data_IF_926554157334
#
_entry.id   IF_926554157334
#
_cell.length_a   1.000
_cell.length_b   1.000
_cell.length_c   1.000
_cell.angle_alpha   90.00
_cell.angle_beta   90.00
_cell.angle_gamma   90.00
#
_symmetry.space_group_name_H-M   'P 1'
#
loop_
_entity.id
_entity.type
_entity.pdbx_description
1 polymer ?
#
# COMPACT_ATOMS: atom_id res chain seq x y z
N UNK A 1 37.70 -34.21 35.31
CA UNK A 1 37.58 -33.44 34.22
C UNK A 1 36.54 -33.74 33.19
N UNK A 2 35.74 -34.78 33.10
CA UNK A 2 34.48 -35.12 32.46
C UNK A 2 33.36 -34.52 32.34
N UNK A 3 33.09 -34.30 33.73
CA UNK A 3 31.94 -34.17 34.22
C UNK A 3 31.53 -32.46 34.12
N UNK A 4 31.98 -31.87 33.53
CA UNK A 4 31.36 -30.39 33.27
C UNK A 4 30.92 -30.42 31.48
N UNK A 5 31.64 -31.30 31.08
CA UNK A 5 31.08 -31.28 29.17
C UNK A 5 29.47 -31.95 29.42
N UNK A 6 29.30 -32.69 30.31
CA UNK A 6 27.68 -33.51 30.76
C UNK A 6 26.71 -32.88 30.90
N UNK A 7 27.32 -31.40 32.58
CA UNK A 7 26.18 -30.77 32.47
C UNK A 7 26.46 -29.65 32.16
N UNK A 8 27.17 -29.04 30.94
CA UNK A 8 27.11 -28.22 29.99
C UNK A 8 26.17 -28.47 28.92
N UNK A 9 26.23 -29.44 28.56
CA UNK A 9 25.23 -30.10 27.34
C UNK A 9 23.74 -30.27 27.85
N UNK A 10 23.44 -31.09 29.21
CA UNK A 10 22.51 -30.65 29.68
C UNK A 10 21.65 -29.51 29.97
N UNK A 11 22.41 -28.34 30.04
CA UNK A 11 22.25 -26.83 30.62
C UNK A 11 21.74 -25.95 29.12
N UNK A 12 22.71 -26.36 28.42
CA UNK A 12 22.82 -25.28 27.19
C UNK A 12 21.77 -26.19 26.05
N UNK A 13 21.51 -27.22 25.96
CA UNK A 13 20.24 -27.70 24.92
C UNK A 13 18.44 -26.99 25.16
N UNK A 14 18.53 -26.88 26.39
CA UNK A 14 17.17 -26.14 26.73
C UNK A 14 17.33 -24.82 26.06
N UNK A 15 18.17 -23.78 26.37
CA UNK A 15 18.47 -23.01 25.67
C UNK A 15 18.62 -22.58 24.26
N UNK A 16 19.30 -23.40 23.30
CA UNK A 16 19.10 -23.74 21.55
C UNK A 16 17.59 -24.44 21.50
N UNK A 17 17.26 -24.88 21.76
CA UNK A 17 15.80 -25.30 21.86
C UNK A 17 14.52 -24.41 21.94
N UNK A 18 15.07 -23.00 22.94
CA UNK A 18 14.04 -22.00 23.17
C UNK A 18 14.29 -21.23 22.43
N UNK A 19 15.77 -20.57 21.98
CA UNK A 19 15.81 -20.21 20.87
C UNK A 19 15.39 -20.64 19.83
N UNK A 20 14.97 -21.87 19.06
CA UNK A 20 14.56 -22.44 17.54
C UNK A 20 13.56 -22.40 17.81
N UNK A 21 12.61 -22.53 19.23
CA UNK A 21 11.15 -21.77 18.92
C UNK A 21 10.86 -20.80 18.84
N UNK A 22 11.52 -19.65 19.58
CA UNK A 22 11.27 -18.41 19.33
C UNK A 22 11.42 -17.82 17.68
N UNK A 23 12.68 -18.26 17.37
CA UNK A 23 12.38 -18.32 16.04
C UNK A 23 11.29 -18.82 14.93
N UNK A 24 11.31 -19.73 15.67
CA UNK A 24 10.46 -20.68 14.49
C UNK A 24 8.50 -19.76 14.60
N UNK A 25 8.40 -19.79 15.90
CA UNK A 25 7.17 -18.68 16.20
C UNK A 25 7.44 -17.04 15.84
N UNK A 26 8.29 -16.75 15.51
CA UNK A 26 8.86 -15.36 14.63
C UNK A 26 8.49 -15.64 13.81
N UNK A 27 9.50 -16.75 12.81
CA UNK A 27 9.43 -16.55 11.61
C UNK A 27 7.73 -17.34 11.14
N UNK A 28 7.31 -17.88 11.21
CA UNK A 28 5.85 -18.42 11.20
C UNK A 28 4.77 -17.42 11.33
N UNK A 29 5.18 -16.23 12.39
CA UNK A 29 4.19 -15.42 12.59
C UNK A 29 5.18 -14.25 12.08
N UNK A 30 5.77 -14.67 10.62
CA UNK A 30 6.50 -13.36 10.03
C UNK A 30 6.63 -13.45 8.03
N UNK A 31 6.64 -14.90 7.94
CA UNK A 31 6.94 -15.45 7.18
C UNK A 31 5.96 -16.78 6.66
N UNK A 32 4.91 -16.78 6.22
CA UNK A 32 4.39 -17.88 5.91
C UNK A 32 5.11 -19.34 5.12
N UNK A 33 5.40 -20.16 6.19
CA UNK A 33 6.61 -21.32 6.25
C UNK A 33 7.15 -22.06 4.93
N UNK A 34 5.29 -21.71 3.94
CA UNK A 34 4.78 -22.26 2.67
C UNK A 34 5.97 -21.59 1.56
N UNK A 35 6.63 -20.13 1.92
CA UNK A 35 7.53 -19.67 1.27
C UNK A 35 8.89 -19.92 1.15
N UNK A 36 9.12 -21.18 1.94
CA UNK A 36 10.37 -21.91 1.89
C UNK A 36 10.45 -23.24 1.29
N UNK A 37 9.02 -23.39 0.97
CA UNK A 37 8.81 -25.16 0.42
C UNK A 37 8.21 -24.61 -0.84
N UNK A 38 8.10 -23.64 -1.41
CA UNK A 38 8.14 -23.44 -2.80
C UNK A 38 6.49 -23.94 -3.24
N UNK A 39 5.88 -23.74 -1.82
CA UNK A 39 3.92 -24.10 -2.05
C UNK A 39 3.07 -23.15 -1.97
N UNK A 40 2.49 -22.61 -3.01
CA UNK A 40 1.78 -21.63 -3.51
C UNK A 40 0.87 -20.71 -2.15
N UNK A 41 1.06 -20.96 -1.27
CA UNK A 41 0.68 -20.04 -0.35
C UNK A 41 0.39 -18.75 -0.39
N UNK A 42 -0.32 -18.26 -1.49
CA UNK A 42 -0.51 -16.83 -1.92
C UNK A 42 0.21 -15.75 -0.83
N UNK A 43 1.41 -15.19 -1.49
CA UNK A 43 2.65 -14.69 -1.23
C UNK A 43 2.59 -13.46 -0.36
N UNK A 44 3.10 -13.01 0.12
CA UNK A 44 3.66 -11.79 0.13
C UNK A 44 2.92 -10.93 -1.52
N UNK A 45 1.92 -10.41 -1.34
CA UNK A 45 1.66 -9.97 -3.09
C UNK A 45 2.72 -9.01 -3.31
N UNK A 46 2.95 -9.13 -4.62
CA UNK A 46 3.84 -7.83 -5.14
C UNK A 46 3.58 -6.95 -4.69
N UNK A 47 2.81 -5.89 -4.26
CA UNK A 47 2.08 -5.04 -3.31
C UNK A 47 3.04 -4.65 -1.70
N UNK A 48 3.40 -6.13 -1.60
CA UNK A 48 3.89 -6.14 -0.14
C UNK A 48 2.99 -5.96 1.15
N UNK A 49 2.06 -6.84 1.53
CA UNK A 49 1.00 -7.20 2.12
C UNK A 49 0.68 -8.49 3.16
N UNK A 50 0.95 -8.34 4.20
CA UNK A 50 0.67 -9.59 4.72
C UNK A 50 -1.33 -9.78 5.20
N UNK A 51 -1.27 -10.87 4.97
CA UNK A 51 -3.09 -11.41 5.21
C UNK A 51 -2.61 -12.04 6.62
N UNK A 52 -3.07 -11.65 7.68
CA UNK A 52 -2.72 -12.55 9.12
C UNK A 52 -3.07 -13.84 9.23
N UNK A 53 -5.20 -13.68 8.48
CA UNK A 53 -5.75 -14.90 8.31
C UNK A 53 -5.29 -16.12 8.04
N UNK A 54 -3.93 -16.28 7.71
CA UNK A 54 -2.93 -17.76 7.11
C UNK A 54 -1.91 -18.63 7.58
N UNK A 55 -1.66 -17.14 9.14
CA UNK A 55 -0.43 -17.35 9.67
C UNK A 55 -0.64 -18.42 10.87
N UNK A 56 -1.97 -18.99 10.77
CA UNK A 56 -2.59 -19.94 11.91
C UNK A 56 -1.53 -21.45 11.97
N UNK A 57 -1.00 -21.54 10.49
CA UNK A 57 -0.47 -23.08 10.73
C UNK A 57 0.84 -23.10 11.00
N UNK A 58 1.95 -21.85 10.97
CA UNK A 58 3.05 -21.89 11.17
C UNK A 58 3.10 -21.55 12.77
N UNK A 59 2.17 -20.56 13.50
CA UNK A 59 2.22 -20.60 14.64
C UNK A 59 1.56 -21.88 15.57
N UNK A 60 0.83 -22.65 14.99
CA UNK A 60 0.91 -23.74 15.17
C UNK A 60 1.74 -24.89 15.40
N UNK A 61 2.45 -25.55 14.16
CA UNK A 61 3.85 -25.81 14.28
C UNK A 61 4.75 -25.25 15.61
N UNK A 62 4.90 -23.52 15.88
CA UNK A 62 5.88 -22.88 16.90
C UNK A 62 4.78 -23.50 18.02
N UNK A 63 3.58 -23.28 18.58
CA UNK A 63 3.50 -24.05 19.82
C UNK A 63 3.31 -25.27 20.03
N UNK A 64 3.10 -26.63 18.79
CA UNK A 64 3.24 -27.71 18.96
C UNK A 64 5.21 -28.22 19.20
N UNK A 65 5.73 -27.46 18.56
CA UNK A 65 7.21 -27.63 18.83
C UNK A 65 7.02 -27.16 20.22
N UNK A 66 7.13 -26.15 20.96
CA UNK A 66 7.14 -25.23 21.95
C UNK A 66 6.34 -26.52 23.29
N UNK A 67 5.21 -27.09 22.66
CA UNK A 67 4.79 -28.05 23.71
C UNK A 67 5.36 -29.53 24.06
N UNK A 68 6.03 -30.08 22.72
CA UNK A 68 6.88 -31.00 23.26
C UNK A 68 8.08 -30.76 23.45
N UNK A 69 8.65 -29.62 23.45
CA UNK A 69 9.99 -29.32 24.31
C UNK A 69 9.41 -29.35 26.32
N UNK A 70 8.39 -29.09 26.33
CA UNK A 70 7.68 -28.05 27.79
C UNK A 70 7.28 -29.44 28.33
N UNK A 71 6.94 -30.72 27.77
CA UNK A 71 6.32 -31.73 28.17
C UNK A 71 7.11 -32.70 28.71
N UNK A 72 8.64 -32.61 28.35
CA UNK A 72 9.93 -33.10 29.06
C UNK A 72 10.81 -32.49 29.73
N UNK A 73 10.22 -31.15 30.74
CA UNK A 73 10.53 -30.68 31.39
C UNK A 73 9.72 -30.40 32.97
N UNK A 74 10.33 -30.13 34.02
CA UNK A 74 9.81 -29.80 35.43
C UNK A 74 9.03 -28.84 35.45
N UNK A 75 7.76 -29.27 36.66
CA UNK A 75 6.69 -28.31 36.65
C UNK A 75 7.15 -26.61 36.76
N UNK A 76 8.12 -26.54 37.80
CA UNK A 76 9.20 -24.98 37.49
C UNK A 76 10.10 -25.20 36.24
N UNK A 77 10.47 -25.66 35.72
CA UNK A 77 11.13 -25.36 34.70
C UNK A 77 10.55 -24.89 33.53
N UNK A 78 9.10 -25.84 33.55
CA UNK A 78 8.15 -25.84 32.67
C UNK A 78 8.26 -24.06 32.64
N UNK A 79 7.58 -23.40 34.00
CA UNK A 79 7.20 -21.68 34.12
C UNK A 79 7.98 -21.03 33.68
N UNK A 80 9.24 -21.04 34.21
CA UNK A 80 10.30 -20.28 34.20
C UNK A 80 10.61 -19.92 32.47
N UNK A 81 10.71 -21.03 31.52
CA UNK A 81 11.20 -20.95 30.41
C UNK A 81 9.85 -20.51 29.56
N UNK A 82 8.77 -20.87 29.30
CA UNK A 82 7.42 -20.15 28.98
C UNK A 82 7.58 -19.09 29.40
N UNK A 83 7.84 -18.18 30.46
CA UNK A 83 8.02 -16.45 30.32
C UNK A 83 9.13 -15.96 29.65
N UNK A 84 10.06 -16.76 29.85
CA UNK A 84 11.38 -16.45 28.59
C UNK A 84 10.81 -16.28 27.21
N UNK A 85 10.05 -17.20 27.01
CA UNK A 85 9.29 -17.49 25.48
C UNK A 85 8.88 -16.14 25.02
N UNK A 86 7.88 -16.22 26.21
CA UNK A 86 7.22 -14.91 26.05
C UNK A 86 7.20 -13.36 25.86
N UNK A 87 8.04 -13.50 26.18
CA UNK A 87 8.54 -12.16 26.55
C UNK A 87 9.65 -11.57 25.19
N UNK A 88 10.62 -13.02 24.85
CA UNK A 88 11.27 -12.67 24.07
C UNK A 88 10.48 -12.72 22.71
N UNK A 89 9.18 -12.97 22.68
CA UNK A 89 8.56 -12.93 21.15
C UNK A 89 8.04 -12.18 21.22
N UNK A 90 7.37 -11.31 22.42
CA UNK A 90 7.02 -10.02 22.21
C UNK A 90 7.85 -8.94 21.80
N UNK A 91 9.10 -9.21 22.53
CA UNK A 91 10.43 -8.02 22.41
C UNK A 91 10.73 -8.34 21.13
N UNK A 92 10.77 -9.43 20.04
CA UNK A 92 10.90 -9.43 18.84
C UNK A 92 10.32 -8.91 17.86
N UNK A 93 8.80 -9.46 18.15
CA UNK A 93 7.95 -8.68 17.50
C UNK A 93 8.12 -7.50 17.79
N UNK A 94 8.01 -6.46 18.96
CA UNK A 94 7.96 -5.01 18.71
C UNK A 94 9.61 -4.60 17.89
N UNK A 95 10.10 -5.13 18.31
CA UNK A 95 11.47 -4.85 17.70
C UNK A 95 11.58 -4.91 15.82
N UNK A 96 10.93 -5.76 15.50
CA UNK A 96 10.32 -5.83 14.03
C UNK A 96 9.46 -4.88 13.55
N UNK A 97 8.15 -4.62 14.26
CA UNK A 97 7.19 -3.33 13.81
C UNK A 97 7.96 -2.23 14.28
N UNK A 98 8.71 -1.52 15.20
CA UNK A 98 9.34 -0.36 15.28
C UNK A 98 10.36 -0.24 14.07
N UNK A 99 11.04 -1.37 13.47
CA UNK A 99 12.15 -1.45 12.80
C UNK A 99 11.48 -1.23 10.53
N UNK A 100 10.03 -2.08 10.93
CA UNK A 100 9.52 -2.56 9.75
C UNK A 100 8.52 -1.97 9.08
N UNK A 101 7.66 -1.34 10.19
CA UNK A 101 6.52 -0.43 10.06
C UNK A 101 6.94 1.47 10.49
N UNK A 102 6.79 2.33 9.55
CA UNK A 102 7.14 3.62 10.39
C UNK A 102 6.07 4.21 11.64
N UNK A 103 6.62 4.55 12.36
CA UNK A 103 6.45 5.37 14.03
C UNK A 103 5.03 5.80 13.79
N UNK A 104 3.94 4.95 14.67
CA UNK A 104 2.57 5.36 14.22
C UNK A 104 2.32 6.43 15.46
N UNK A 105 1.10 7.51 14.42
CA UNK A 105 0.45 8.00 15.35
C UNK A 105 -1.09 8.02 15.13
N UNK A 106 -1.44 7.50 15.87
CA UNK A 106 -2.80 6.89 15.55
C UNK A 106 -4.05 7.59 15.16
N UNK A 107 -4.32 7.15 13.92
CA UNK A 107 -5.42 8.03 12.81
C UNK A 107 -6.34 7.47 12.36
N UNK A 108 -7.07 6.69 12.72
CA UNK A 108 -8.45 5.70 12.08
C UNK A 108 -9.22 6.91 12.60
N UNK A 109 -9.13 6.69 11.52
CA UNK A 109 -10.51 8.14 10.99
C UNK A 109 -11.56 6.71 10.20
N UNK A 110 -12.05 6.41 10.74
CA UNK A 110 -13.06 5.31 10.48
C UNK A 110 -14.34 6.89 10.17
N UNK A 111 -14.54 6.95 8.76
CA UNK A 111 -15.26 7.74 8.08
C UNK A 111 -16.74 7.08 8.37
N UNK A 112 -17.94 7.39 9.18
CA UNK A 112 -18.96 7.23 8.95
C UNK A 112 -19.41 7.49 7.54
N UNK A 113 -20.55 6.57 7.08
CA UNK A 113 -21.34 7.00 6.01
C UNK A 113 -21.99 7.97 6.05
N UNK A 114 -21.72 9.02 5.66
CA UNK A 114 -22.53 10.58 5.80
C UNK A 114 -22.62 10.54 4.15
N UNK A 115 -23.53 11.21 3.99
CA UNK A 115 -23.88 11.64 2.78
C UNK A 115 -22.49 12.21 1.51
N UNK A 116 -22.31 11.10 0.71
CA UNK A 116 -21.11 11.38 -0.48
C UNK A 116 -21.43 12.68 -1.20
N UNK A 117 -20.10 14.04 -0.76
CA UNK A 117 -19.79 14.50 -1.61
C UNK A 117 -19.83 13.89 -3.06
N UNK A 118 -20.57 14.82 -4.01
CA UNK A 118 -20.77 14.41 -5.66
C UNK A 118 -19.20 14.74 -6.20
N UNK A 119 -18.46 14.22 -6.61
CA UNK A 119 -16.78 14.67 -7.89
C UNK A 119 -17.44 14.39 -9.62
N UNK A 120 -17.30 15.23 -9.85
CA UNK A 120 -17.57 15.06 -11.47
C UNK A 120 -16.13 14.06 -12.00
N UNK A 121 -16.61 13.46 -12.72
CA UNK A 121 -15.38 12.48 -13.72
C UNK A 121 -15.83 12.53 -15.01
N UNK A 122 -14.28 12.99 -16.04
CA UNK A 122 -14.27 12.76 -17.27
C UNK A 122 -12.90 12.48 -17.50
N UNK A 123 -13.59 10.96 -18.41
CA UNK A 123 -12.67 10.07 -18.68
C UNK A 123 -13.17 9.36 -20.00
N UNK A 124 -12.04 8.64 -20.54
CA UNK A 124 -12.26 7.62 -21.55
C UNK A 124 -11.92 6.17 -21.21
N UNK A 125 -11.22 6.09 -20.04
CA UNK A 125 -11.27 4.71 -20.06
C UNK A 125 -12.30 3.85 -18.99
N UNK A 126 -12.92 2.81 -19.08
CA UNK A 126 -14.12 1.65 -18.87
C UNK A 126 -14.04 1.85 -17.46
N UNK A 127 -14.04 3.23 -16.44
CA UNK A 127 -14.40 3.32 -15.14
C UNK A 127 -16.20 3.21 -14.72
N UNK A 128 -16.75 3.58 -15.84
CA UNK A 128 -18.44 3.26 -15.34
C UNK A 128 -19.10 2.50 -16.53
N UNK A 129 -17.88 1.85 -17.49
CA UNK A 129 -18.95 0.67 -18.60
C UNK A 129 -18.16 0.31 -18.72
N UNK A 130 -18.41 -0.93 -19.63
CA UNK A 130 -18.20 -2.21 -19.99
C UNK A 130 -17.63 -2.22 -21.45
N UNK A 131 -16.42 -2.65 -21.52
CA UNK A 131 -16.16 -3.07 -23.45
C UNK A 131 -16.12 -4.37 -23.78
N UNK A 132 -17.01 -5.53 -23.10
CA UNK A 132 -17.72 -6.26 -23.48
C UNK A 132 -18.82 -6.13 -23.83
N UNK A 133 -19.13 -6.78 -25.17
CA UNK A 133 -20.69 -5.90 -25.53
C UNK A 133 -21.63 -6.91 -25.00
N UNK A 134 -21.21 -8.27 -24.48
CA UNK A 134 -22.14 -9.15 -24.01
C UNK A 134 -22.45 -8.83 -22.66
N UNK A 135 -21.61 -8.84 -21.66
CA UNK A 135 -21.55 -7.68 -20.62
C UNK A 135 -22.50 -6.77 -20.23
N UNK A 136 -22.76 -6.14 -21.13
CA UNK A 136 -23.52 -4.93 -21.33
C UNK A 136 -25.62 -5.00 -20.64
N UNK A 137 -25.59 -6.51 -22.02
CA UNK A 137 -26.77 -6.46 -21.82
C UNK A 137 -27.85 -7.64 -20.84
N UNK A 138 -26.97 -7.30 -19.75
CA UNK A 138 -26.96 -8.61 -18.42
C UNK A 138 -27.48 -7.81 -17.39
N UNK A 139 -28.80 -8.05 -17.74
CA UNK A 139 -30.11 -7.55 -16.66
C UNK A 139 -29.26 -8.18 -15.13
N UNK A 140 -28.91 -6.95 -14.35
CA UNK A 140 -28.46 -7.46 -12.40
C UNK A 140 -27.57 -7.95 -13.10
N UNK A 141 -26.67 -7.34 -13.99
CA UNK A 141 -24.77 -7.58 -13.66
C UNK A 141 -24.27 -6.09 -12.73
N UNK A 142 -23.51 -6.01 -11.81
CA UNK A 142 -23.27 -5.05 -10.80
C UNK A 142 -22.95 -3.52 -12.35
N UNK A 143 -23.48 -2.77 -11.76
CA UNK A 143 -23.06 -1.84 -12.93
C UNK A 143 -21.90 -0.45 -12.43
N UNK A 144 -21.02 -1.60 -12.13
CA UNK A 144 -19.81 -1.70 -10.80
C UNK A 144 -18.67 -1.90 -11.17
N UNK A 145 -18.26 -1.40 -12.16
CA UNK A 145 -17.15 -1.83 -13.47
C UNK A 145 -15.75 -1.74 -13.25
N UNK A 146 -15.38 -0.99 -12.03
CA UNK A 146 -13.56 -0.97 -11.56
C UNK A 146 -13.56 -0.32 -10.18
N UNK A 147 -13.44 -1.56 -9.32
CA UNK A 147 -13.30 -1.15 -7.96
C UNK A 147 -12.90 0.24 -7.52
N UNK A 148 -12.48 0.96 -8.10
CA UNK A 148 -11.97 2.06 -7.83
C UNK A 148 -12.69 3.25 -7.68
N UNK A 149 -14.48 3.22 -8.57
CA UNK A 149 -15.07 3.87 -8.39
C UNK A 149 -16.38 3.41 -6.89
N UNK A 150 -15.86 2.42 -6.78
CA UNK A 150 -16.92 2.03 -5.35
C UNK A 150 -15.84 2.21 -3.86
N UNK A 151 -14.59 2.06 -4.57
CA UNK A 151 -13.57 2.67 -3.01
C UNK A 151 -14.14 3.94 -2.76
N UNK A 152 -13.72 5.07 -3.26
CA UNK A 152 -14.08 6.15 -3.69
C UNK A 152 -14.79 6.49 -2.64
N UNK A 153 -14.69 7.35 -1.76
CA UNK A 153 -15.55 8.30 -0.15
C UNK A 153 -16.34 9.09 -0.88
N UNK A 154 -16.15 9.57 -2.35
CA UNK A 154 -16.76 10.63 -3.45
C UNK A 154 -18.03 9.46 -3.87
N UNK A 155 -19.37 10.55 -3.68
CA UNK A 155 -19.94 9.69 -5.19
C UNK A 155 -19.11 10.28 -6.23
N UNK A 156 -18.24 9.65 -7.42
CA UNK A 156 -18.13 9.56 -8.39
C UNK A 156 -19.17 10.07 -9.66
N UNK A 157 -19.70 10.43 -10.25
CA UNK A 157 -20.68 11.03 -11.39
C UNK A 157 -20.01 10.96 -13.12
N UNK A 158 -19.96 10.02 -13.71
CA UNK A 158 -19.37 10.59 -15.11
C UNK A 158 -19.95 11.66 -15.64
N UNK A 159 -19.41 12.71 -16.62
CA UNK A 159 -19.62 13.56 -17.00
C UNK A 159 -19.18 13.85 -18.39
N UNK A 160 -20.17 13.69 -19.59
CA UNK A 160 -19.79 13.48 -21.02
C UNK A 160 -18.87 14.61 -21.47
N UNK A 161 -19.57 16.38 -21.42
CA UNK A 161 -19.24 17.24 -22.25
C UNK A 161 -18.72 18.40 -21.16
N UNK A 162 -17.31 19.03 -21.02
CA UNK A 162 -17.18 19.80 -20.65
C UNK A 162 -17.70 21.36 -20.99
N UNK A 163 -18.76 21.96 -20.26
CA UNK A 163 -19.36 23.06 -20.64
C UNK A 163 -19.60 24.25 -19.88
N UNK A 164 -19.87 25.37 -19.72
CA UNK A 164 -20.19 25.85 -19.09
C UNK A 164 -21.57 25.75 -17.81
N UNK A 165 -22.35 24.74 -18.98
CA UNK A 165 -23.71 24.45 -17.88
C UNK A 165 -23.49 23.55 -17.23
N UNK A 166 -23.02 22.18 -18.14
CA UNK A 166 -22.62 21.23 -17.51
C UNK A 166 -21.37 20.83 -16.29
N UNK A 167 -20.87 22.33 -16.04
CA UNK A 167 -20.03 22.66 -15.03
C UNK A 167 -20.65 23.59 -14.13
N UNK A 168 -21.95 23.97 -14.17
CA UNK A 168 -22.40 24.78 -13.24
C UNK A 168 -22.50 23.73 -12.13
N UNK A 169 -22.57 24.06 -10.82
CA UNK A 169 -22.32 23.30 -9.68
C UNK A 169 -21.39 22.10 -9.47
N UNK A 170 -20.36 22.11 -10.77
CA UNK A 170 -19.52 21.36 -9.99
C UNK A 170 -18.95 21.81 -9.17
N UNK A 171 -18.33 21.44 -8.05
CA UNK A 171 -17.25 21.88 -7.09
C UNK A 171 -15.93 21.30 -7.39
N UNK A 172 -15.80 19.86 -7.95
CA UNK A 172 -14.61 19.33 -7.80
C UNK A 172 -14.64 18.18 -9.47
N UNK A 173 -13.69 18.15 -10.06
CA UNK A 173 -13.63 17.60 -11.39
C UNK A 173 -12.28 16.56 -11.05
N UNK A 174 -12.60 15.00 -11.50
CA UNK A 174 -11.65 14.36 -11.45
C UNK A 174 -11.44 13.84 -13.62
N UNK A 175 -10.48 14.64 -14.17
CA UNK A 175 -10.11 14.28 -15.20
C UNK A 175 -8.78 13.22 -15.45
N UNK A 176 -9.31 12.32 -15.73
CA UNK A 176 -9.03 10.90 -15.93
C UNK A 176 -8.00 10.41 -17.31
N UNK A 177 -7.13 10.90 -18.19
CA UNK A 177 -7.00 10.50 -19.49
C UNK A 177 -8.64 10.37 -20.30
N UNK A 178 -8.64 11.58 -20.64
CA UNK A 178 -10.04 11.82 -20.95
C UNK A 178 -9.67 11.60 -23.03
N UNK A 179 -10.86 11.55 -23.76
CA UNK A 179 -10.80 11.47 -24.99
C UNK A 179 -10.22 13.06 -25.62
N UNK A 180 -9.37 13.46 -26.85
CA UNK A 180 -9.58 14.48 -27.27
C UNK A 180 -10.67 15.42 -27.22
N UNK A 181 -10.58 16.67 -26.23
CA UNK A 181 -11.10 17.32 -25.70
C UNK A 181 -11.59 18.40 -27.06
N UNK A 182 -12.72 18.99 -27.77
CA UNK A 182 -12.37 20.05 -28.29
C UNK A 182 -11.73 21.52 -27.65
N UNK A 183 -11.85 22.49 -28.67
CA UNK A 183 -11.00 24.04 -28.05
C UNK A 183 -11.88 24.28 -27.28
N UNK A 184 -13.33 24.07 -27.35
CA UNK A 184 -14.45 25.30 -26.09
C UNK A 184 -14.26 23.92 -25.46
N UNK A 185 -14.35 23.38 -25.10
CA UNK A 185 -14.52 22.16 -23.69
C UNK A 185 -12.74 22.65 -22.90
N UNK A 186 -11.55 22.80 -23.39
CA UNK A 186 -10.20 23.25 -22.74
C UNK A 186 -10.55 24.56 -22.23
N UNK A 187 -11.39 25.43 -23.17
CA UNK A 187 -11.38 27.00 -22.59
C UNK A 187 -12.23 26.98 -21.63
N UNK A 188 -13.26 26.09 -21.70
CA UNK A 188 -14.08 26.00 -20.75
C UNK A 188 -13.83 25.48 -19.29
N UNK A 189 -13.11 24.43 -19.87
CA UNK A 189 -12.28 23.67 -18.25
C UNK A 189 -11.31 25.23 -17.83
N UNK A 190 -10.31 25.81 -18.51
CA UNK A 190 -9.32 26.74 -18.05
C UNK A 190 -10.41 27.43 -17.76
N UNK A 191 -11.45 27.68 -17.71
CA UNK A 191 -12.53 29.35 -17.35
C UNK A 191 -12.73 28.99 -15.90
N UNK A 192 -13.41 27.71 -15.82
CA UNK A 192 -13.97 27.24 -14.74
C UNK A 192 -12.90 26.94 -13.47
N UNK A 193 -11.48 26.40 -13.97
CA UNK A 193 -10.85 26.32 -12.75
C UNK A 193 -10.44 27.82 -12.36
N UNK A 194 -10.09 28.67 -13.12
CA UNK A 194 -9.70 29.77 -12.82
C UNK A 194 -10.82 30.85 -12.33
N UNK A 195 -12.26 30.51 -12.32
CA UNK A 195 -13.04 30.88 -11.26
C UNK A 195 -13.26 30.15 -9.50
N UNK A 196 -12.62 28.77 -9.67
CA UNK A 196 -12.37 29.23 -7.95
C UNK A 196 -12.43 27.43 -8.09
N UNK A 197 -12.50 26.44 -9.20
CA UNK A 197 -12.45 25.12 -9.29
C UNK A 197 -11.28 23.84 -8.97
N UNK A 198 -12.38 22.95 -7.81
CA UNK A 198 -11.04 21.70 -8.03
C UNK A 198 -10.58 20.56 -9.05
N UNK A 199 -9.32 20.52 -9.32
CA UNK A 199 -8.76 19.94 -10.49
C UNK A 199 -8.06 18.43 -10.00
N UNK A 200 -7.96 17.28 -10.34
CA UNK A 200 -7.21 16.24 -10.10
C UNK A 200 -7.06 16.07 -11.51
N UNK A 201 -5.91 15.67 -11.93
CA UNK A 201 -5.43 15.51 -13.40
C UNK A 201 -4.88 14.71 -13.60
N UNK A 202 -5.05 13.28 -14.15
CA UNK A 202 -4.30 11.94 -14.03
C UNK A 202 -4.54 12.10 -15.74
N UNK A 203 -2.87 12.31 -16.42
CA UNK A 203 -2.24 12.32 -17.69
C UNK A 203 -1.52 11.32 -17.81
N UNK A 204 -1.24 10.16 -18.76
CA UNK A 204 -0.39 9.26 -18.94
C UNK A 204 0.13 9.40 -20.52
N UNK A 205 1.22 9.76 -20.42
CA UNK A 205 1.60 9.37 -22.05
C UNK A 205 2.05 8.31 -22.40
N UNK A 206 1.73 7.42 -21.46
CA UNK A 206 2.19 5.78 -21.99
C UNK A 206 1.54 4.85 -21.15
N UNK A 207 0.33 4.80 -21.53
CA UNK A 207 -1.03 4.05 -21.08
C UNK A 207 -1.00 2.57 -21.17
N UNK A 208 -0.81 2.29 -20.34
CA UNK A 208 -0.71 0.69 -19.97
C UNK A 208 -1.99 -0.28 -19.65
N UNK A 209 -3.69 0.71 -19.92
CA UNK A 209 -4.47 -0.38 -19.45
C UNK A 209 -4.71 -1.13 -20.32
N UNK A 210 -5.55 -2.02 -19.91
CA UNK A 210 -6.17 -3.38 -21.19
C UNK A 210 -7.09 -2.62 -21.29
N UNK A 211 -7.01 -3.21 -23.04
CA UNK A 211 -8.24 -2.79 -23.81
C UNK A 211 -8.62 -4.28 -24.41
N UNK A 212 -10.24 -4.29 -24.98
CA UNK A 212 -10.73 -5.14 -25.44
C UNK A 212 -10.57 -5.01 -27.16
N UNK A 213 -10.66 -3.60 -27.50
CA UNK A 213 -10.62 -2.88 -28.69
C UNK A 213 -9.42 -2.48 -29.07
N UNK A 214 -8.80 -3.23 -30.46
CA UNK A 214 -7.75 -2.69 -31.12
C UNK A 214 -7.41 -1.21 -31.19
N UNK A 215 -5.76 -1.40 -31.91
CA UNK A 215 -5.32 0.27 -32.05
C UNK A 215 -6.02 0.62 -32.95
N UNK A 216 -6.22 1.81 -32.51
CA UNK A 216 -7.26 2.28 -33.81
C UNK A 216 -8.88 2.53 -33.75
N UNK A 217 -9.10 1.74 -32.64
CA UNK A 217 -10.33 1.82 -32.34
C UNK A 217 -11.03 3.29 -31.38
N UNK A 218 -11.47 4.02 -32.09
CA UNK A 218 -12.24 5.21 -31.52
C UNK A 218 -12.86 5.34 -29.71
N UNK A 219 -13.43 4.06 -29.76
CA UNK A 219 -13.76 3.68 -28.25
C UNK A 219 -12.85 3.20 -27.22
N UNK A 220 -11.40 2.75 -28.41
CA UNK A 220 -10.38 2.16 -27.24
C UNK A 220 -9.70 4.18 -25.89
N UNK A 221 -9.77 3.67 -25.26
CA UNK A 221 -8.73 4.67 -24.33
C UNK A 221 -7.79 5.72 -25.26
N UNK A 222 -7.12 6.91 -25.34
CA UNK A 222 -5.72 7.17 -25.69
C UNK A 222 -5.06 6.71 -25.40
N UNK A 223 -3.77 6.38 -25.87
CA UNK A 223 -2.45 5.95 -25.25
C UNK A 223 -1.56 6.86 -24.45
N UNK A 224 -1.91 7.86 -25.49
CA UNK A 224 -1.33 9.31 -24.39
C UNK A 224 -2.26 10.05 -24.20
N UNK A 225 -2.44 11.42 -23.37
CA UNK A 225 -2.52 11.97 -22.57
C UNK A 225 -2.87 13.01 -24.14
N UNK A 226 -3.95 13.92 -24.39
CA UNK A 226 -4.09 14.37 -25.46
C UNK A 226 -4.38 15.73 -24.54
N UNK A 227 -4.25 16.34 -23.58
CA UNK A 227 -4.18 17.34 -22.67
C UNK A 227 -2.85 18.88 -23.06
N UNK A 228 -2.15 18.05 -23.80
CA UNK A 228 -0.87 18.89 -24.33
C UNK A 228 -1.07 20.57 -24.50
N UNK A 229 -2.25 21.18 -24.90
CA UNK A 229 -3.23 22.60 -25.47
C UNK A 229 -3.11 23.04 -24.22
N UNK A 230 -3.55 22.45 -23.23
CA UNK A 230 -4.24 23.02 -21.77
C UNK A 230 -2.61 23.03 -20.85
N UNK A 231 -2.19 21.65 -21.02
CA UNK A 231 -0.97 21.93 -19.83
C UNK A 231 0.00 22.82 -20.50
N UNK A 232 0.46 23.10 -21.26
CA UNK A 232 1.19 24.41 -22.68
C UNK A 232 0.97 25.34 -22.28
N UNK A 233 -0.42 26.01 -22.38
CA UNK A 233 -1.09 26.90 -21.75
C UNK A 233 -0.95 27.77 -20.53
N UNK A 234 -1.14 26.07 -19.29
CA UNK A 234 -0.53 26.20 -18.03
C UNK A 234 1.26 26.34 -17.59
N UNK A 235 2.08 25.69 -18.41
CA UNK A 235 3.47 26.40 -18.50
C UNK A 235 3.87 25.24 -17.97
N UNK A 236 3.20 23.79 -18.37
CA UNK A 236 3.85 22.53 -17.91
C UNK A 236 3.66 21.85 -19.84
N UNK A 237 4.69 20.70 -19.31
CA UNK A 237 4.82 19.92 -20.60
C UNK A 237 4.45 18.47 -20.04
N UNK A 238 3.91 17.07 -20.91
CA UNK A 238 3.89 16.16 -20.18
C UNK A 238 5.42 15.29 -21.22
N UNK A 239 5.98 14.90 -20.49
CA UNK A 239 7.59 13.91 -20.92
C UNK A 239 6.98 12.55 -20.99
N UNK A 240 7.08 11.76 -21.50
CA UNK A 240 7.03 10.31 -22.10
C UNK A 240 8.22 9.83 -21.10
N UNK A 241 7.67 8.56 -20.46
CA UNK A 241 8.24 8.12 -19.42
C UNK A 241 10.08 7.46 -20.34
N UNK A 242 11.19 7.38 -19.41
CA UNK A 242 11.81 6.98 -20.11
C UNK A 242 11.75 5.18 -19.56
N UNK A 243 11.59 4.43 -20.28
CA UNK A 243 11.06 2.75 -20.40
C UNK A 243 12.48 2.40 -19.76
N UNK A 244 13.17 2.48 -18.68
CA UNK A 244 14.55 1.96 -17.59
C UNK A 244 14.04 1.38 -16.98
N UNK A 245 13.87 0.56 -16.53
CA UNK A 245 13.28 -0.76 -14.89
C UNK A 245 12.04 -1.13 -15.60
N UNK A 246 11.79 -1.56 -14.19
CA UNK A 246 10.63 -2.47 -14.10
C UNK A 246 9.18 -1.49 -14.78
N UNK A 247 8.43 -2.08 -15.15
CA UNK A 247 7.41 -1.37 -15.87
C UNK A 247 6.16 -0.72 -15.24
N UNK A 248 6.52 -1.34 -13.38
CA UNK A 248 5.52 -0.86 -12.34
C UNK A 248 6.53 -0.63 -11.34
N UNK A 249 6.11 0.51 -10.68
CA UNK A 249 6.55 1.11 -9.36
C UNK A 249 6.27 1.07 -8.27
N UNK A 250 6.57 1.07 -7.31
CA UNK A 250 6.34 1.43 -5.90
C UNK A 250 6.70 2.54 -5.46
N UNK A 251 5.96 3.92 -5.26
CA UNK A 251 6.31 5.27 -5.41
C UNK A 251 5.82 5.62 -3.72
N UNK A 252 6.57 6.46 -2.58
CA UNK A 252 6.03 6.39 -1.23
C UNK A 252 6.21 8.36 -1.58
N UNK A 253 4.64 8.56 -0.94
CA UNK A 253 4.92 10.12 -1.51
C UNK A 253 5.18 10.47 0.34
N UNK A 254 5.61 11.90 0.49
CA UNK A 254 5.60 12.43 1.63
C UNK A 254 4.36 12.07 2.56
N UNK A 255 4.81 11.89 4.12
CA UNK A 255 3.67 11.41 4.94
C UNK A 255 2.89 9.60 5.24
N UNK A 256 4.14 8.85 4.46
CA UNK A 256 4.18 7.58 4.06
C UNK A 256 2.95 6.57 3.16
N UNK A 257 1.93 7.58 2.84
CA UNK A 257 1.09 6.88 1.57
C UNK A 257 2.20 6.24 0.23
N UNK A 258 1.63 5.41 -0.09
CA UNK A 258 2.05 4.50 -1.21
C UNK A 258 1.22 4.62 -2.46
N UNK A 259 1.69 5.03 -3.64
CA UNK A 259 1.09 5.11 -4.88
C UNK A 259 1.77 3.49 -5.62
N UNK A 260 1.07 2.63 -6.38
CA UNK A 260 1.61 1.94 -7.51
C UNK A 260 1.43 2.69 -8.90
N UNK A 261 2.32 2.84 -9.54
CA UNK A 261 2.56 3.62 -10.87
C UNK A 261 2.99 2.90 -11.92
N UNK A 262 2.75 2.78 -13.12
CA UNK A 262 2.79 1.75 -14.26
C UNK A 262 3.18 3.01 -15.46
N UNK A 263 4.37 2.53 -16.00
CA UNK A 263 5.23 3.78 -16.84
C UNK A 263 5.20 4.97 -16.60
N UNK A 264 5.54 5.46 -15.32
CA UNK A 264 5.44 6.57 -14.79
C UNK A 264 6.30 7.43 -15.18
N UNK A 265 5.44 8.74 -15.97
CA UNK A 265 5.97 10.17 -16.24
C UNK A 265 6.18 10.78 -15.92
N UNK A 266 7.11 11.89 -16.66
CA UNK A 266 7.06 13.55 -15.86
C UNK A 266 6.98 14.32 -16.28
N UNK A 267 6.40 15.65 -15.74
CA UNK A 267 6.33 17.32 -16.11
C UNK A 267 7.39 17.71 -15.98
N UNK A 268 7.88 18.71 -17.35
CA UNK A 268 8.58 19.18 -17.61
C UNK A 268 7.68 20.85 -17.00
N UNK A 269 8.40 21.66 -16.30
CA UNK A 269 7.63 23.23 -16.27
C UNK A 269 8.37 23.94 -17.16
N UNK A 270 7.72 24.84 -17.81
CA UNK A 270 7.98 26.14 -18.16
C UNK A 270 7.36 27.25 -18.16
N UNK A 271 6.46 27.29 -17.19
CA UNK A 271 5.97 28.61 -16.69
C UNK A 271 6.27 28.70 -15.13
N UNK A 272 5.61 29.68 -14.08
CA UNK A 272 5.49 30.18 -12.75
C UNK A 272 4.67 29.40 -11.98
N UNK A 273 3.19 28.76 -12.59
CA UNK A 273 2.08 28.53 -11.84
C UNK A 273 2.34 27.29 -11.43
N UNK A 274 2.95 26.71 -11.62
CA UNK A 274 3.00 25.24 -11.13
C UNK A 274 4.29 24.37 -10.25
N UNK A 275 4.11 23.72 -9.00
CA UNK A 275 5.21 23.67 -8.07
C UNK A 275 5.16 21.94 -8.66
N UNK A 276 6.38 21.36 -8.94
CA UNK A 276 6.63 19.80 -9.26
C UNK A 276 7.19 18.94 -8.33
N UNK A 277 6.64 17.92 -7.62
CA UNK A 277 7.40 16.98 -6.29
C UNK A 277 6.73 15.58 -7.07
N UNK A 278 7.91 14.74 -5.98
CA UNK A 278 8.01 13.20 -6.35
C UNK A 278 8.86 13.12 -7.93
N UNK A 279 10.44 14.06 -7.83
CA UNK A 279 10.51 13.57 -8.90
C UNK A 279 10.04 14.14 -10.44
N UNK A 280 8.88 15.03 -10.28
CA UNK A 280 8.61 15.45 -11.44
C UNK A 280 7.04 14.28 -11.91
N UNK A 281 6.86 13.64 -11.11
CA UNK A 281 5.64 12.63 -10.92
C UNK A 281 4.11 13.19 -10.83
N UNK A 282 4.32 14.22 -9.78
CA UNK A 282 3.45 15.42 -9.44
C UNK A 282 3.22 16.86 -9.97
N UNK A 283 2.20 17.34 -9.89
CA UNK A 283 2.43 19.04 -10.06
C UNK A 283 1.32 19.74 -9.26
N UNK A 284 1.23 20.68 -8.65
CA UNK A 284 0.45 21.46 -8.23
C UNK A 284 0.54 22.68 -8.55
N UNK A 285 -1.23 23.22 -9.01
CA UNK A 285 -1.11 24.82 -9.80
C UNK A 285 -1.88 25.47 -9.09
N UNK A 286 -1.66 26.79 -9.18
CA UNK A 286 -2.35 27.87 -8.53
C UNK A 286 -3.01 28.03 -10.31
N UNK A 287 -4.02 28.32 -10.77
CA UNK A 287 -4.60 28.89 -11.73
C UNK A 287 -5.88 29.81 -11.45
N UNK A 288 -6.01 31.51 -11.86
CA UNK A 288 -7.01 31.94 -10.77
C UNK A 288 -6.96 31.77 -9.78
N UNK A 289 -8.49 31.43 -9.43
CA UNK A 289 -8.83 31.22 -8.18
C UNK A 289 -8.84 29.56 -7.34
N UNK A 290 -8.26 28.86 -8.90
CA UNK A 290 -8.40 27.75 -8.80
C UNK A 290 -7.12 26.38 -8.28
N UNK A 291 -7.44 25.24 -7.99
CA UNK A 291 -6.40 24.34 -7.51
C UNK A 291 -6.51 23.34 -8.67
N UNK A 292 -5.44 22.94 -8.99
CA UNK A 292 -4.64 21.89 -9.76
C UNK A 292 -4.22 20.91 -9.03
N UNK A 293 -4.78 19.44 -9.16
CA UNK A 293 -3.32 18.16 -8.79
C UNK A 293 -3.78 18.21 -10.12
N UNK A 294 -1.96 17.50 -10.47
CA UNK A 294 -1.67 16.79 -11.45
C UNK A 294 -0.76 15.35 -11.14
N UNK A 295 -0.83 14.60 -12.07
CA UNK A 295 -0.23 13.15 -12.18
C UNK A 295 0.01 12.69 -13.32
N UNK A 296 1.57 12.44 -13.76
CA UNK A 296 1.51 12.00 -14.78
C UNK A 296 1.86 10.49 -15.10
N UNK A 297 0.69 9.78 -14.63
CA UNK A 297 0.36 8.28 -14.76
C UNK A 297 -1.61 8.36 -14.36
N UNK A 298 -2.18 7.49 -15.38
CA UNK A 298 -3.49 7.30 -15.23
C UNK A 298 -3.75 5.99 -14.80
N UNK A 299 -2.39 5.08 -14.96
CA UNK A 299 -2.62 3.30 -14.88
C UNK A 299 -2.73 3.44 -13.47
N UNK A 300 -2.57 4.12 -12.17
CA UNK A 300 -2.50 4.24 -11.06
C UNK A 300 -3.57 4.02 -10.25
N UNK A 301 -4.76 4.41 -11.24
CA UNK A 301 -6.06 3.98 -10.52
C UNK A 301 -6.84 2.32 -11.07
N UNK A 302 -6.01 2.24 -11.84
CA UNK A 302 -5.90 0.16 -12.11
C UNK A 302 -6.04 -0.25 -11.09
N UNK A 303 -6.98 -1.29 -11.01
CA UNK A 303 -7.59 -1.88 -10.12
C UNK A 303 -6.37 -2.78 -9.51
N UNK A 304 -5.74 -3.51 -10.47
CA UNK A 304 -4.74 -4.84 -10.48
C UNK A 304 -3.42 -4.26 -9.67
N UNK A 305 -3.40 -2.81 -9.47
CA UNK A 305 -1.95 -1.88 -8.96
C UNK A 305 -2.61 -2.02 -7.47
N UNK A 306 -3.65 -1.77 -7.43
CA UNK A 306 -3.74 -0.97 -5.91
C UNK A 306 -4.81 -2.10 -5.01
N UNK A 307 -5.38 -2.89 -5.50
CA UNK A 307 -6.43 -3.42 -5.27
C UNK A 307 -5.53 -5.36 -4.68
N UNK A 308 -5.87 -5.57 -3.46
CA UNK A 308 -5.19 -6.89 -3.02
C UNK A 308 -6.40 -8.09 -2.91
N UNK A 309 -7.39 -7.11 -2.64
CA UNK A 309 -8.67 -8.62 -2.24
C UNK A 309 -9.71 -7.96 -3.40
N UNK A 310 -10.00 -7.74 -4.46
CA UNK A 310 -11.38 -7.38 -5.30
C UNK A 310 -13.00 -7.81 -4.51
N UNK A 311 -13.16 -8.88 -3.37
CA UNK A 311 -14.39 -9.00 -2.89
C UNK A 311 -14.90 -7.94 -1.86
N UNK A 312 -13.49 -7.40 -1.30
CA UNK A 312 -13.95 -6.43 -0.57
C UNK A 312 -13.18 -4.87 -0.18
N UNK A 313 -13.36 -4.08 -1.84
CA UNK A 313 -12.38 -2.97 -2.48
C UNK A 313 -12.64 -1.67 -1.13
N UNK A 314 -13.45 -1.86 -0.59
CA UNK A 314 -13.51 -0.67 0.38
C UNK A 314 -12.54 -0.92 1.40
N UNK A 315 -12.25 -2.14 1.98
CA UNK A 315 -11.44 -2.48 3.56
C UNK A 315 -10.63 -2.13 3.06
N UNK A 316 -9.67 -1.36 4.14
CA UNK A 316 -8.70 -0.77 4.26
C UNK A 316 -6.83 -1.89 3.91
N UNK A 317 -7.76 -3.26 4.35
CA UNK A 317 -6.88 -4.91 4.29
C UNK A 317 -7.29 -5.07 3.25
N UNK A 318 -8.37 -4.56 2.31
CA UNK A 318 -8.02 -4.80 1.04
C UNK A 318 -7.08 -4.18 -0.36
N UNK A 319 -6.31 -3.20 0.17
CA UNK A 319 -5.76 -2.12 -1.17
C UNK A 319 -4.03 -2.28 -0.86
N UNK A 320 -3.92 -2.80 -1.46
CA UNK A 320 -2.37 -2.97 -2.32
C UNK A 320 -1.61 -1.72 -1.88
N UNK A 321 -1.97 -0.32 -2.73
CA UNK A 321 -1.98 0.99 -2.73
C UNK A 321 -2.72 1.92 -1.70
N UNK A 322 -2.29 3.50 -1.49
CA UNK A 322 -3.03 4.28 -1.10
C UNK A 322 -3.78 5.18 -2.17
N UNK A 323 -3.88 4.59 -3.75
CA UNK A 323 -4.72 5.42 -4.32
C UNK A 323 -5.49 6.29 -4.33
N UNK A 324 -6.95 5.42 -3.73
CA UNK A 324 -8.52 5.73 -3.83
C UNK A 324 -7.91 6.91 -2.65
N UNK A 325 -7.54 6.93 -1.71
CA UNK A 325 -7.88 7.58 -0.56
C UNK A 325 -6.77 8.72 -0.91
N UNK A 326 -5.73 8.89 -1.50
CA UNK A 326 -4.93 10.10 -1.96
C UNK A 326 -5.89 10.91 -2.95
N UNK A 327 -6.63 10.44 -4.02
CA UNK A 327 -6.75 10.63 -5.01
C UNK A 327 -8.19 11.61 -4.31
N UNK A 328 -9.19 10.97 -3.64
CA UNK A 328 -9.99 11.53 -2.65
C UNK A 328 -9.94 12.55 -1.91
N UNK A 329 -8.49 12.79 -1.39
CA UNK A 329 -7.81 14.12 -0.85
C UNK A 329 -7.77 15.22 -1.83
N UNK A 330 -7.08 14.67 -2.87
CA UNK A 330 -6.61 15.42 -3.77
C UNK A 330 -8.02 16.01 -4.47
N UNK A 331 -8.92 15.78 -4.39
CA UNK A 331 -10.04 16.17 -4.73
C UNK A 331 -11.31 17.09 -3.82
N UNK A 332 -10.42 16.89 -2.22
CA UNK A 332 -10.84 17.60 -1.18
C UNK A 332 -9.49 18.92 -1.36
N UNK A 333 -8.66 18.64 -1.48
CA UNK A 333 -7.39 19.82 -1.35
C UNK A 333 -6.48 19.49 -2.30
N UNK A 334 -6.51 19.57 -3.72
CA UNK A 334 -5.53 19.57 -4.62
C UNK A 334 -4.11 20.53 -4.40
N UNK A 335 -4.42 20.99 -3.53
CA UNK A 335 -2.65 21.65 -3.18
C UNK A 335 -2.23 21.00 -1.83
N UNK A 336 -2.76 20.20 -1.19
CA UNK A 336 -2.87 19.70 0.04
C UNK A 336 -1.47 18.39 0.04
N UNK A 337 -0.62 18.37 0.95
CA UNK A 337 0.20 17.01 0.76
C UNK A 337 -0.71 15.58 0.83
N UNK A 338 -0.24 14.42 0.70
CA UNK A 338 -0.98 13.35 0.66
C UNK A 338 -1.53 12.82 2.22
N UNK A 339 -2.45 12.08 2.07
CA UNK A 339 -2.92 12.10 3.62
C UNK A 339 -1.86 10.80 4.19
N UNK A 340 -2.02 11.04 5.47
CA UNK A 340 -0.49 10.77 6.17
C UNK A 340 -0.94 9.06 6.26
N UNK A 341 0.29 7.93 5.70
CA UNK A 341 -0.61 6.40 5.90
C UNK A 341 0.20 5.94 6.59
N UNK A 342 0.08 5.42 7.82
CA UNK A 342 1.34 5.06 8.82
C UNK A 342 1.36 3.68 9.12
N UNK A 343 0.60 3.01 8.29
CA UNK A 343 0.86 0.85 8.96
C UNK A 343 1.47 0.25 7.13
N UNK A 344 2.30 1.02 6.42
CA UNK A 344 2.47 -0.10 5.69
C UNK A 344 3.91 -0.13 5.93
N UNK A 345 4.24 -1.50 5.36
CA UNK A 345 6.11 -2.15 5.81
C UNK A 345 6.84 -1.02 4.67
N UNK A 346 7.99 -0.39 5.43
CA UNK A 346 8.47 0.69 4.20
C UNK A 346 8.93 0.04 3.07
N UNK A 347 10.42 -0.66 3.27
CA UNK A 347 10.42 -1.42 1.86
C UNK A 347 11.01 -2.76 2.34
N UNK A 348 11.70 -3.54 1.07
CA UNK A 348 12.39 -4.42 1.54
C UNK A 348 13.53 -4.86 2.57
N UNK A 349 14.14 -3.26 2.77
CA UNK A 349 15.70 -3.07 3.24
C UNK A 349 14.90 -3.19 4.62
N UNK A 350 14.26 -2.55 4.59
CA UNK A 350 14.06 -2.16 6.12
C UNK A 350 12.90 -3.37 6.84
N UNK A 351 12.42 -4.15 5.90
CA UNK A 351 11.72 -5.79 6.45
C UNK A 351 12.99 -6.73 6.58
N UNK A 352 14.37 -6.79 6.55
CA UNK A 352 15.56 -7.10 6.05
C UNK A 352 16.10 -6.86 7.76
N UNK A 353 16.45 -5.72 7.58
CA UNK A 353 17.14 -5.49 8.76
C UNK A 353 16.02 -5.56 10.17
N UNK A 354 14.70 -4.96 9.83
CA UNK A 354 14.21 -5.20 11.13
C UNK A 354 13.75 -7.32 11.58
N UNK A 355 14.22 -7.91 10.59
CA UNK A 355 13.90 -9.26 10.79
C UNK A 355 15.34 -9.60 11.65
N UNK A 356 16.89 -8.82 11.24
CA UNK A 356 17.88 -9.16 11.37
C UNK A 356 17.94 -8.56 12.89
N UNK A 357 17.93 -7.32 13.15
CA UNK A 357 17.50 -6.99 14.41
C UNK A 357 16.56 -7.82 15.80
N UNK A 358 15.81 -8.17 14.94
CA UNK A 358 14.61 -9.22 15.92
C UNK A 358 15.10 -10.73 16.35
N UNK A 359 15.89 -10.92 15.49
CA UNK A 359 16.34 -12.22 15.50
C UNK A 359 18.05 -11.94 16.30
N UNK A 360 18.91 -11.16 16.52
CA UNK A 360 19.68 -10.45 17.23
C UNK A 360 19.23 -10.66 19.12
N UNK A 361 18.19 -9.68 18.58
CA UNK A 361 17.63 -9.54 20.25
C UNK A 361 16.74 -10.56 20.98
N UNK A 362 15.99 -11.75 19.93
CA UNK A 362 16.02 -13.09 20.32
C UNK A 362 17.26 -13.60 21.12
N UNK A 363 18.52 -13.58 19.98
CA UNK A 363 19.68 -14.65 20.70
C UNK A 363 20.20 -13.90 22.14
N UNK A 364 19.88 -12.64 22.27
CA UNK A 364 20.58 -12.10 23.92
C UNK A 364 19.27 -12.05 24.65
N UNK A 365 18.22 -12.22 24.49
CA UNK A 365 17.31 -12.45 25.54
C UNK A 365 17.22 -14.28 26.00
N UNK A 366 17.49 -14.94 24.95
CA UNK A 366 17.85 -16.21 24.82
C UNK A 366 18.56 -16.62 26.19
N UNK A 367 20.00 -16.29 25.76
CA UNK A 367 20.97 -15.97 26.05
C UNK A 367 21.26 -15.11 27.55
N UNK A 368 20.19 -13.78 27.67
CA UNK A 368 20.08 -13.76 29.50
C UNK A 368 19.23 -14.76 30.16
N UNK A 369 18.02 -15.51 29.65
CA UNK A 369 17.27 -16.38 30.48
C UNK A 369 18.06 -17.55 31.02
N UNK A 370 18.86 -17.80 29.94
CA UNK A 370 19.86 -18.89 30.87
C UNK A 370 20.61 -18.46 31.36
N UNK A 371 21.94 -17.36 31.55
CA UNK A 371 22.78 -16.85 32.65
C UNK A 371 21.56 -16.75 33.88
N UNK A 372 20.86 -15.84 34.14
CA UNK A 372 20.04 -15.57 35.16
C UNK A 372 19.39 -16.97 36.02
N UNK A 373 18.49 -17.73 34.92
CA UNK A 373 18.34 -19.14 35.62
C UNK A 373 20.04 -19.96 36.04
N UNK A 374 20.96 -19.75 35.79
CA UNK A 374 22.58 -20.03 36.06
C UNK A 374 22.74 -19.23 37.55
N UNK A 375 22.49 -18.21 37.49
CA UNK A 375 22.72 -17.77 38.54
C UNK A 375 21.81 -17.82 40.10
N UNK A 376 20.67 -17.67 39.68
CA UNK A 376 19.40 -18.67 40.73
C UNK A 376 19.49 -20.11 41.20
N UNK A 377 20.36 -20.94 40.58
CA UNK A 377 20.93 -22.23 40.75
C UNK A 377 21.83 -22.40 41.47
N UNK A 378 22.98 -21.02 41.78
CA UNK A 378 24.15 -21.23 42.35
C UNK A 378 24.33 -20.60 43.51
N UNK A 379 23.11 -19.23 43.78
CA UNK A 379 22.74 -18.94 44.83
C UNK A 379 22.02 -20.07 45.99
N UNK A 380 21.18 -21.17 45.45
CA UNK A 380 20.18 -21.55 46.15
C UNK A 380 21.16 -22.78 46.66
N UNK A 381 22.64 -23.22 46.03
CA UNK A 381 23.37 -24.44 46.04
C UNK A 381 24.25 -23.43 47.19
N UNK A 382 24.23 -22.27 47.53
CA UNK A 382 25.04 -21.44 48.94
C UNK A 382 24.47 -21.56 49.98
N UNK A 383 23.22 -21.31 50.19
CA UNK A 383 21.96 -21.29 51.55
C UNK A 383 21.52 -22.73 51.64
N UNK A 384 22.47 -23.87 50.96
CA UNK A 384 22.00 -25.57 51.65
C UNK A 384 23.31 -25.39 51.95
#
# INVERSE_FOLDING_TARGET
>A
MPDNWSAWKRDTTPALLTFAVLVLIVLSGLLPFAMILGIPSAGVVETGQAVPARWWVGILVGLAALAILLWRRSGRDRLWWLGVAAIGAMVMIVTLCQAAVGSAAQGGAEHAVGNRSPAAVVTALPLFWTEDPIADFSVGAPTDRQAFVHASRHRLVPLDQLNGAALSGVDRLLLVQPRALAPQELVALDHWVRAGGRLVILADPLLLWPSAFPLGDRRRPPLTSLLDPLLAHWGLRLEPATMAGEPVQRRRLPGGAVLMVAGASRFARTGTLCNLAEGALLASCRIGGGQVRLIADADMIDDRLWLADARHPREPAATAADTVAVIDHWLDAPLGDAPPRRNRIRDEASLRSGLRAALVVGIVWVGLGFALKRVGKSWRMREK
#
